data_IF_112041584832
#
_entry.id   IF_112041584832
#
_cell.length_a   1.000
_cell.length_b   1.000
_cell.length_c   1.000
_cell.angle_alpha   90.00
_cell.angle_beta   90.00
_cell.angle_gamma   90.00
#
_symmetry.space_group_name_H-M   'P 1'
#
loop_
_entity.id
_entity.type
_entity.pdbx_description
1 polymer ?
#
# COMPACT_ATOMS: atom_id res chain seq x y z
N UNK A 1 15.10 18.33 -6.46
CA UNK A 1 14.55 18.96 -7.64
C UNK A 1 14.50 20.60 -7.00
N UNK A 2 14.58 21.71 -8.24
CA UNK A 2 14.60 23.18 -7.98
C UNK A 2 12.72 23.38 -7.87
N UNK A 3 12.85 24.23 -7.56
CA UNK A 3 11.02 24.60 -7.38
C UNK A 3 11.09 26.47 -7.99
N UNK A 4 9.38 26.37 -8.52
CA UNK A 4 9.37 27.81 -9.24
C UNK A 4 9.83 29.06 -8.26
N UNK A 5 10.19 29.00 -7.14
CA UNK A 5 10.11 30.09 -6.18
C UNK A 5 11.91 30.18 -6.22
N UNK A 6 12.46 28.67 -6.49
CA UNK A 6 14.18 29.00 -6.67
C UNK A 6 14.50 29.62 -7.67
N UNK A 7 13.67 29.32 -8.92
CA UNK A 7 14.00 29.65 -10.29
C UNK A 7 13.83 31.26 -10.38
N UNK A 8 12.85 31.78 -9.96
CA UNK A 8 12.14 33.06 -9.51
C UNK A 8 13.42 33.89 -8.61
N UNK A 9 13.84 33.66 -7.91
CA UNK A 9 14.53 34.57 -7.14
C UNK A 9 16.16 33.73 -7.81
N UNK A 10 16.10 33.53 -8.54
CA UNK A 10 17.49 33.12 -9.71
C UNK A 10 17.69 34.11 -10.37
N UNK A 11 16.59 33.84 -10.91
CA UNK A 11 16.51 35.18 -12.20
C UNK A 11 16.64 36.21 -12.07
N UNK A 12 15.94 36.36 -10.79
CA UNK A 12 15.87 38.43 -9.77
C UNK A 12 17.36 38.43 -9.68
N UNK A 13 17.57 37.50 -8.99
CA UNK A 13 18.90 37.79 -8.54
C UNK A 13 20.29 37.95 -9.94
N UNK A 14 20.24 37.43 -10.87
CA UNK A 14 20.55 37.48 -12.10
C UNK A 14 20.39 39.58 -12.65
N UNK A 15 19.00 39.14 -13.01
CA UNK A 15 18.37 40.46 -13.80
C UNK A 15 18.86 41.76 -12.75
N UNK A 16 18.86 41.65 -11.45
CA UNK A 16 19.41 42.84 -10.82
C UNK A 16 20.61 43.44 -10.73
N UNK A 17 21.44 42.47 -10.97
CA UNK A 17 23.11 42.44 -11.17
C UNK A 17 23.32 42.89 -12.63
N UNK A 18 22.46 42.58 -13.49
CA UNK A 18 22.95 43.09 -14.85
C UNK A 18 22.33 44.33 -15.23
N UNK A 19 21.38 44.65 -14.19
CA UNK A 19 20.31 45.91 -14.75
C UNK A 19 21.46 47.00 -13.49
N UNK A 20 21.92 46.63 -12.25
CA UNK A 20 22.78 47.11 -10.98
C UNK A 20 24.43 47.59 -12.19
N UNK A 21 24.85 47.11 -13.14
CA UNK A 21 25.94 46.82 -14.05
C UNK A 21 25.62 48.18 -15.04
N UNK A 22 24.53 47.90 -15.63
CA UNK A 22 23.96 48.81 -16.73
C UNK A 22 23.75 50.82 -16.14
N UNK A 23 23.34 50.46 -14.93
CA UNK A 23 23.15 51.84 -14.06
C UNK A 23 24.04 51.86 -13.27
N UNK A 24 25.27 51.59 -13.58
CA UNK A 24 26.35 51.67 -12.54
C UNK A 24 26.21 51.51 -11.02
N UNK A 25 24.88 51.18 -10.27
CA UNK A 25 23.94 51.47 -9.42
C UNK A 25 25.00 50.13 -8.26
N UNK A 26 25.78 50.48 -7.12
CA UNK A 26 26.43 49.52 -6.50
C UNK A 26 25.83 49.05 -5.49
N UNK A 27 23.79 49.14 -5.35
CA UNK A 27 23.87 48.70 -4.56
C UNK A 27 22.44 47.89 -4.62
N UNK A 28 22.02 47.96 -6.05
CA UNK A 28 21.03 46.85 -6.78
C UNK A 28 22.20 45.58 -7.36
N UNK A 29 23.33 45.95 -7.62
CA UNK A 29 24.41 44.64 -7.54
C UNK A 29 24.55 43.50 -6.12
N UNK A 30 24.97 44.40 -5.07
CA UNK A 30 24.87 43.77 -3.63
C UNK A 30 23.97 43.02 -3.54
N UNK A 31 22.62 43.46 -3.83
CA UNK A 31 21.24 42.57 -3.56
C UNK A 31 21.14 41.62 -4.76
N UNK A 32 21.58 41.86 -5.48
CA UNK A 32 21.75 40.77 -6.51
C UNK A 32 22.10 39.64 -6.72
N UNK A 33 23.43 39.48 -5.84
CA UNK A 33 24.50 39.21 -5.57
C UNK A 33 24.01 38.57 -3.84
N UNK A 34 23.44 38.87 -3.80
CA UNK A 34 22.60 38.50 -1.96
C UNK A 34 21.74 37.25 -2.17
N UNK A 35 20.98 37.69 -3.23
CA UNK A 35 20.23 37.08 -3.29
C UNK A 35 20.62 35.27 -4.12
N UNK A 36 21.81 35.53 -5.01
CA UNK A 36 22.35 34.11 -5.42
C UNK A 36 23.19 33.43 -4.18
N UNK A 37 23.56 34.09 -3.38
CA UNK A 37 24.55 33.63 -2.30
C UNK A 37 23.23 33.00 -0.97
N UNK A 38 22.24 33.92 -1.07
CA UNK A 38 21.24 33.01 -0.15
C UNK A 38 20.48 31.38 -0.73
N UNK A 39 20.25 31.13 -1.94
CA UNK A 39 20.20 30.24 -2.84
C UNK A 39 21.48 29.40 -2.76
N UNK A 40 22.75 29.78 -2.81
CA UNK A 40 24.09 28.92 -2.95
C UNK A 40 23.85 28.15 -1.29
N UNK A 41 23.94 29.10 -0.54
CA UNK A 41 23.78 28.42 1.39
C UNK A 41 22.52 27.98 1.51
N UNK A 42 21.32 27.84 1.08
CA UNK A 42 20.21 27.48 1.37
C UNK A 42 20.33 25.76 0.48
N UNK A 43 21.00 25.64 -0.65
CA UNK A 43 21.37 24.70 -1.17
C UNK A 43 22.44 24.01 -0.66
N UNK A 44 23.28 24.18 0.24
CA UNK A 44 24.08 23.77 0.71
C UNK A 44 23.33 22.44 2.02
N UNK A 45 22.53 23.59 2.68
CA UNK A 45 22.22 23.03 3.50
C UNK A 45 20.81 22.17 3.67
N UNK A 46 20.75 21.70 2.16
CA UNK A 46 19.49 20.51 2.07
C UNK A 46 20.70 19.13 2.64
N UNK A 47 20.41 19.06 3.56
CA UNK A 47 20.74 18.05 4.46
C UNK A 47 19.52 16.53 4.02
N UNK A 48 20.03 16.01 3.19
CA UNK A 48 19.23 14.01 3.29
C UNK A 48 19.15 13.32 4.63
N UNK A 49 18.65 13.73 5.56
CA UNK A 49 18.31 13.05 6.98
C UNK A 49 18.49 11.55 6.56
N UNK A 50 19.49 10.43 7.04
CA UNK A 50 19.05 8.99 7.68
C UNK A 50 18.16 9.31 8.33
N UNK A 51 16.96 8.65 7.28
CA UNK A 51 15.76 8.22 8.04
C UNK A 51 15.51 6.74 8.33
N UNK A 52 15.21 6.19 9.08
CA UNK A 52 14.59 4.84 9.49
C UNK A 52 13.37 5.03 9.79
N UNK A 53 12.89 4.17 9.03
CA UNK A 53 11.22 4.15 8.97
C UNK A 53 11.00 2.42 9.97
N UNK A 54 10.35 2.25 10.43
CA UNK A 54 9.62 1.19 10.97
C UNK A 54 8.34 0.60 11.33
N UNK A 55 7.54 -0.49 10.71
CA UNK A 55 5.90 -0.32 10.70
C UNK A 55 5.91 -1.40 11.22
N UNK A 56 4.75 -1.25 12.09
CA UNK A 56 4.37 -2.00 12.88
C UNK A 56 2.55 -2.33 12.98
N UNK A 57 2.46 -3.89 12.53
CA UNK A 57 1.12 -4.23 12.42
C UNK A 57 0.60 -4.71 13.44
N UNK A 58 -1.36 -4.52 13.46
CA UNK A 58 -1.62 -5.15 14.55
C UNK A 58 -1.95 -6.64 14.22
N UNK A 59 -1.68 -7.15 12.89
CA UNK A 59 -2.50 -8.21 12.62
C UNK A 59 -1.62 -9.04 11.51
N UNK A 60 -1.16 -9.56 10.86
CA UNK A 60 -0.40 -10.13 9.66
C UNK A 60 -1.75 -10.61 8.86
N UNK A 61 -2.62 -11.68 9.55
CA UNK A 61 -3.87 -12.30 8.84
C UNK A 61 -5.09 -11.86 9.44
N UNK A 62 -6.27 -11.35 8.26
CA UNK A 62 -6.84 -10.87 8.74
C UNK A 62 -8.25 -11.48 8.08
N UNK A 63 -9.62 -11.07 8.52
CA UNK A 63 -10.41 -11.12 7.41
C UNK A 63 -10.86 -10.31 6.81
N UNK A 64 -11.73 -10.59 5.66
CA UNK A 64 -12.57 -9.80 4.82
C UNK A 64 -13.31 -8.80 5.70
N UNK A 65 -13.40 -7.23 6.09
CA UNK A 65 -13.89 -6.91 6.34
C UNK A 65 -13.53 -6.89 8.14
N UNK A 66 -12.15 -6.63 8.38
CA UNK A 66 -11.83 -6.27 9.63
C UNK A 66 -11.30 -4.81 9.17
N UNK A 67 -10.19 -4.43 10.34
CA UNK A 67 -10.00 -3.34 10.81
C UNK A 67 -8.25 -3.97 11.55
N UNK A 68 -7.30 -3.08 10.17
CA UNK A 68 -6.17 -3.16 10.80
C UNK A 68 -5.61 -2.12 11.81
N UNK A 69 -4.97 -1.92 12.74
CA UNK A 69 -4.18 -0.67 12.80
C UNK A 69 -2.77 -0.68 12.55
N UNK A 70 -2.43 0.61 12.13
CA UNK A 70 -0.53 0.43 12.01
C UNK A 70 0.08 1.71 12.33
N UNK A 71 1.11 1.14 12.99
CA UNK A 71 1.58 2.23 13.56
C UNK A 71 3.13 1.99 13.05
N UNK A 72 3.33 3.22 12.68
CA UNK A 72 4.87 3.66 11.97
C UNK A 72 5.47 4.70 12.39
N UNK A 73 7.00 4.23 12.69
CA UNK A 73 7.55 4.70 13.28
C UNK A 73 8.55 5.37 12.78
N UNK A 74 9.37 6.46 12.74
CA UNK A 74 9.92 7.34 11.81
C UNK A 74 11.06 7.98 12.92
N UNK A 75 12.36 7.33 12.45
CA UNK A 75 13.53 7.58 13.50
C UNK A 75 14.37 8.71 12.74
N UNK A 76 14.91 9.82 12.99
CA UNK A 76 15.97 10.71 12.38
C UNK A 76 17.43 9.70 12.61
N UNK A 77 17.55 8.89 12.12
CA UNK A 77 19.66 8.88 12.19
C UNK A 77 20.45 9.39 11.89
N UNK A 78 20.38 10.88 11.34
CA UNK A 78 20.95 11.61 10.70
C UNK A 78 21.72 12.35 11.88
N UNK A 79 23.15 13.58 12.41
CA UNK A 79 23.41 14.04 12.93
C UNK A 79 22.86 15.31 12.80
N UNK A 80 21.62 15.91 11.54
CA UNK A 80 20.64 17.35 11.22
C UNK A 80 19.46 17.30 11.62
N UNK A 81 19.01 18.11 11.32
CA UNK A 81 18.07 18.57 11.71
C UNK A 81 16.82 18.32 10.21
N UNK A 82 15.69 16.77 10.02
CA UNK A 82 15.14 17.21 8.83
C UNK A 82 14.30 18.13 8.12
N UNK A 83 14.67 19.62 8.88
CA UNK A 83 13.59 20.05 8.65
C UNK A 83 11.99 19.98 8.35
N UNK A 84 11.88 20.04 7.07
CA UNK A 84 10.12 19.71 6.68
C UNK A 84 10.26 18.50 6.42
N UNK A 85 10.08 17.22 6.64
CA UNK A 85 10.20 16.20 6.34
C UNK A 85 8.31 15.90 5.85
N UNK A 86 8.42 15.36 5.05
CA UNK A 86 6.88 14.86 4.60
C UNK A 86 6.99 13.00 4.16
N UNK A 87 5.97 12.45 4.84
CA UNK A 87 6.65 11.19 5.61
C UNK A 87 5.09 10.60 4.87
N UNK A 88 5.07 9.79 3.65
CA UNK A 88 3.72 9.23 2.95
C UNK A 88 3.74 7.55 3.22
N UNK A 89 3.11 7.43 3.82
CA UNK A 89 3.21 5.36 3.41
C UNK A 89 2.05 4.79 2.23
N UNK A 90 2.57 4.46 1.67
CA UNK A 90 2.00 4.05 0.68
C UNK A 90 1.09 2.51 0.87
N UNK A 91 -0.11 2.85 0.51
CA UNK A 91 -0.89 1.75 0.82
C UNK A 91 -1.72 1.17 -0.72
N UNK A 92 -2.36 0.05 -0.85
CA UNK A 92 -3.03 -0.44 -1.48
C UNK A 92 -4.08 0.21 -2.17
N UNK A 93 -4.36 0.87 -3.27
CA UNK A 93 -5.88 1.19 -3.25
C UNK A 93 -7.33 0.15 -3.03
N UNK A 94 -7.18 -0.69 -3.14
CA UNK A 94 -8.39 -2.00 -2.39
C UNK A 94 -8.69 -1.37 -0.94
N UNK A 95 -7.75 -1.22 -0.61
CA UNK A 95 -7.81 -0.70 1.52
C UNK A 95 -8.41 0.87 1.49
N UNK A 96 -9.24 1.53 2.14
CA UNK A 96 -9.60 2.09 2.57
C UNK A 96 -9.48 2.54 4.40
N UNK A 97 -8.86 4.26 4.33
CA UNK A 97 -8.30 4.59 5.74
C UNK A 97 -9.80 4.76 6.19
N UNK A 98 -9.87 4.32 7.40
CA UNK A 98 -11.22 4.67 8.42
C UNK A 98 -10.92 5.42 9.40
N UNK A 99 -9.30 5.96 9.83
CA UNK A 99 -9.22 6.57 11.20
C UNK A 99 -7.82 7.03 10.90
N UNK A 100 -7.64 8.42 11.29
CA UNK A 100 -5.76 8.66 10.75
C UNK A 100 -5.67 9.24 9.59
N UNK A 101 -4.48 9.34 9.48
CA UNK A 101 -3.67 9.64 8.60
C UNK A 101 -2.28 9.09 8.20
N UNK A 102 -2.36 8.37 6.88
CA UNK A 102 -1.26 7.70 6.28
C UNK A 102 -0.53 8.57 5.99
N UNK A 103 -0.29 9.73 5.78
CA UNK A 103 0.99 10.86 5.66
C UNK A 103 0.90 11.71 7.26
N UNK A 104 2.23 12.35 7.07
CA UNK A 104 2.41 13.44 8.16
C UNK A 104 3.73 13.94 7.92
N UNK A 105 3.38 15.80 8.59
CA UNK A 105 4.65 16.48 8.37
C UNK A 105 5.75 16.48 10.08
N UNK A 106 6.51 16.37 9.72
CA UNK A 106 7.80 16.09 10.98
C UNK A 106 8.94 17.12 10.64
N UNK A 107 9.49 17.19 11.62
CA UNK A 107 10.52 17.89 11.73
C UNK A 107 11.56 17.33 12.95
N UNK A 108 11.74 16.46 12.69
CA UNK A 108 12.47 15.64 13.54
C UNK A 108 14.02 15.90 13.84
N UNK A 109 14.66 16.67 15.37
CA UNK A 109 16.03 16.69 15.84
C UNK A 109 16.85 15.35 15.68
N UNK A 110 18.21 15.46 15.59
CA UNK A 110 19.34 14.13 15.44
C UNK A 110 18.68 13.19 16.38
N UNK A 111 18.57 11.95 16.42
CA UNK A 111 17.80 11.04 17.15
C UNK A 111 16.39 11.08 17.74
N UNK A 112 15.58 11.89 17.01
CA UNK A 112 13.97 12.44 18.10
C UNK A 112 13.66 11.18 16.44
N UNK A 113 12.42 10.83 17.17
CA UNK A 113 11.27 9.38 16.39
C UNK A 113 9.86 10.40 16.59
N UNK A 114 8.94 10.15 15.88
CA UNK A 114 7.70 9.87 15.85
C UNK A 114 6.72 8.92 15.12
N UNK A 115 5.87 9.12 15.75
CA UNK A 115 4.79 8.03 15.32
C UNK A 115 3.74 8.68 14.86
N UNK A 116 3.36 7.95 13.63
CA UNK A 116 2.00 7.69 13.15
C UNK A 116 1.07 7.05 12.71
N UNK A 117 -0.16 6.83 13.79
CA UNK A 117 -0.91 5.82 13.53
C UNK A 117 -1.94 6.03 12.70
N UNK A 118 -2.92 4.63 12.51
CA UNK A 118 -3.93 5.30 11.18
C UNK A 118 -4.65 3.88 11.09
N UNK A 119 -6.00 3.66 10.95
CA UNK A 119 -6.43 2.49 10.85
C UNK A 119 -7.01 1.71 9.58
N UNK A 120 -6.68 1.31 9.04
CA UNK A 120 -6.94 0.56 7.34
C UNK A 120 -8.43 -0.44 7.74
N UNK A 121 -9.18 -0.17 6.67
CA UNK A 121 -10.16 -1.19 6.37
C UNK A 121 -10.03 -2.03 4.81
N UNK A 122 -10.25 -3.21 4.90
CA UNK A 122 -9.52 -4.30 4.44
C UNK A 122 -11.03 -4.74 3.99
N UNK A 123 -11.57 -4.47 2.38
CA UNK A 123 -12.61 -4.89 1.83
C UNK A 123 -12.69 -5.81 1.42
N UNK A 124 -11.37 -6.59 1.05
CA UNK A 124 -10.73 -7.44 -0.41
C UNK A 124 -10.00 -8.44 0.29
N UNK A 125 -10.26 -9.94 -0.23
CA UNK A 125 -9.42 -10.88 0.35
C UNK A 125 -8.27 -10.85 -0.80
N UNK A 126 -7.25 -11.73 -0.16
CA UNK A 126 -6.09 -11.89 -1.10
C UNK A 126 -5.15 -11.19 0.26
N UNK A 127 -3.73 -11.51 -0.70
CA UNK A 127 -2.20 -11.12 -0.60
C UNK A 127 -1.89 -9.13 -0.84
N UNK A 128 -1.46 -8.92 0.41
CA UNK A 128 -1.27 -7.50 0.09
C UNK A 128 0.41 -7.28 0.58
N UNK A 129 0.59 -5.91 0.11
CA UNK A 129 2.18 -5.86 0.60
C UNK A 129 1.98 -4.00 0.96
N UNK A 130 2.06 -3.62 2.15
CA UNK A 130 1.80 -1.89 2.43
C UNK A 130 3.48 -1.57 2.17
N UNK A 131 3.57 0.01 1.56
CA UNK A 131 5.00 0.09 1.17
C UNK A 131 5.25 -0.05 -0.14
N UNK A 132 6.25 0.91 -0.31
CA UNK A 132 7.49 1.12 0.31
C UNK A 132 7.14 2.55 1.08
N UNK A 133 7.77 3.12 2.05
CA UNK A 133 7.29 4.30 2.72
C UNK A 133 8.24 5.79 1.59
N UNK A 134 7.46 6.50 1.02
CA UNK A 134 7.76 7.64 0.32
C UNK A 134 8.13 9.02 0.84
N UNK A 135 9.06 9.85 0.86
CA UNK A 135 9.70 10.74 1.97
C UNK A 135 9.86 11.81 1.18
N UNK A 136 9.25 12.84 1.34
CA UNK A 136 9.94 13.93 0.52
C UNK A 136 10.29 15.16 1.17
N UNK A 137 11.29 15.57 1.28
CA UNK A 137 12.09 16.58 2.45
C UNK A 137 11.80 17.72 1.69
N UNK A 138 11.74 18.80 2.14
CA UNK A 138 11.41 20.14 1.86
C UNK A 138 12.47 21.33 2.76
N UNK A 139 13.28 22.50 2.16
CA UNK A 139 13.93 23.08 3.00
C UNK A 139 13.19 24.08 3.46
N UNK A 140 13.18 25.03 4.78
CA UNK A 140 12.65 26.04 4.99
C UNK A 140 11.79 26.88 4.22
N UNK A 141 12.86 27.46 2.87
CA UNK A 141 12.66 28.08 2.51
C UNK A 141 11.63 27.84 0.82
N UNK A 142 11.72 26.40 1.09
CA UNK A 142 10.78 25.64 -0.05
C UNK A 142 11.55 25.68 -1.48
N UNK A 143 12.92 25.84 -1.07
CA UNK A 143 13.64 26.00 -2.81
C UNK A 143 14.20 24.95 -3.72
N UNK A 144 14.25 23.70 -2.73
CA UNK A 144 14.63 22.91 -2.77
C UNK A 144 13.63 21.51 -2.62
N UNK A 145 13.23 20.76 -2.96
CA UNK A 145 12.11 19.06 -3.35
C UNK A 145 13.25 18.18 -3.34
N UNK A 146 13.01 17.28 -2.61
CA UNK A 146 14.13 15.76 -2.64
C UNK A 146 13.05 15.13 -2.44
N UNK A 147 12.89 14.11 -3.08
CA UNK A 147 11.99 12.77 -3.04
C UNK A 147 12.78 11.40 -2.99
N UNK A 148 12.66 11.02 -2.01
CA UNK A 148 12.66 9.44 -1.45
C UNK A 148 11.75 8.35 -1.19
N UNK A 149 12.50 7.44 -1.30
CA UNK A 149 12.13 6.25 -1.13
C UNK A 149 12.15 4.79 -0.12
N UNK A 150 11.76 4.79 0.97
CA UNK A 150 12.49 3.56 2.06
C UNK A 150 11.89 2.39 1.59
N UNK A 151 12.81 1.65 1.32
CA UNK A 151 12.54 0.19 0.91
C UNK A 151 12.05 -0.66 2.56
N UNK A 152 10.48 -0.38 2.75
CA UNK A 152 10.21 -1.11 4.12
C UNK A 152 8.08 -1.26 3.37
N UNK A 153 8.46 -2.95 3.14
CA UNK A 153 7.31 -3.50 3.15
C UNK A 153 7.02 -4.39 3.79
N UNK A 154 5.43 -4.51 4.30
CA UNK A 154 4.57 -5.44 5.04
C UNK A 154 3.98 -5.85 4.84
N UNK A 155 3.56 -7.52 4.19
CA UNK A 155 2.83 -8.54 3.87
C UNK A 155 2.10 -8.73 4.94
N UNK A 156 0.48 -8.65 4.12
CA UNK A 156 -0.64 -8.99 4.97
C UNK A 156 -1.20 -9.98 4.15
N UNK A 157 -2.21 -10.70 5.08
CA UNK A 157 -2.58 -12.03 4.07
C UNK A 157 -4.35 -11.65 4.61
N UNK A 158 -5.47 -11.38 3.92
CA UNK A 158 -7.10 -11.21 3.72
C UNK A 158 -7.83 -12.60 3.85
N UNK A 159 -8.19 -13.23 4.40
CA UNK A 159 -8.84 -14.72 4.65
C UNK A 159 -10.46 -13.98 4.22
N UNK A 160 -11.30 -14.67 3.51
CA UNK A 160 -12.28 -14.38 3.40
C UNK A 160 -13.19 -14.94 4.52
N UNK A 161 -14.53 -13.93 4.82
CA UNK A 161 -15.21 -14.24 6.30
C UNK A 161 -15.98 -15.68 5.93
N UNK A 162 -15.94 -16.59 7.13
CA UNK A 162 -16.39 -18.22 7.20
C UNK A 162 -18.31 -17.51 7.92
N UNK A 163 -18.73 -17.84 6.88
CA UNK A 163 -20.27 -17.74 6.93
C UNK A 163 -20.40 -19.30 7.31
N UNK A 164 -21.18 -19.78 8.70
CA UNK A 164 -21.79 -20.65 9.28
C UNK A 164 -22.95 -20.78 8.62
N UNK A 165 -23.42 -21.49 7.16
CA UNK A 165 -24.62 -21.77 6.42
C UNK A 165 -25.81 -22.26 7.47
N UNK A 166 -26.48 -22.16 8.05
CA UNK A 166 -27.70 -22.61 8.80
C UNK A 166 -28.06 -23.69 7.96
N UNK A 167 -28.01 -24.70 7.97
CA UNK A 167 -27.99 -26.05 7.28
C UNK A 167 -28.93 -25.84 6.11
N UNK A 168 -28.40 -25.79 5.27
CA UNK A 168 -28.89 -25.42 3.78
C UNK A 168 -29.03 -27.11 3.75
N UNK A 169 -30.47 -27.32 3.64
CA UNK A 169 -31.50 -28.20 3.02
C UNK A 169 -30.93 -28.36 1.73
N UNK A 170 -30.07 -29.29 1.28
CA UNK A 170 -29.57 -29.66 0.21
C UNK A 170 -30.51 -30.61 -0.23
N UNK A 171 -31.61 -30.21 -0.68
CA UNK A 171 -32.84 -30.85 -0.60
C UNK A 171 -32.22 -30.83 -2.97
N UNK A 172 -31.72 -32.09 -3.37
CA UNK A 172 -31.87 -32.90 -4.58
C UNK A 172 -33.13 -32.09 -5.22
N UNK A 173 -33.16 -31.85 -6.38
CA UNK A 173 -34.47 -31.15 -7.07
C UNK A 173 -34.58 -32.30 -8.41
N UNK A 174 -33.55 -32.97 -8.42
CA UNK A 174 -33.74 -34.57 -8.95
C UNK A 174 -34.40 -35.07 -8.24
N UNK A 175 -35.35 -35.75 -8.37
CA UNK A 175 -36.16 -37.37 -7.35
C UNK A 175 -35.01 -38.32 -7.92
N UNK A 176 -34.50 -38.76 -7.31
CA UNK A 176 -33.35 -40.15 -7.29
C UNK A 176 -34.70 -41.17 -7.32
N UNK A 177 -34.55 -41.21 -8.69
CA UNK A 177 -35.95 -42.11 -9.79
C UNK A 177 -35.59 -43.58 -9.19
N UNK A 178 -34.45 -43.81 -8.29
CA UNK A 178 -33.82 -45.79 -7.92
C UNK A 178 -35.05 -46.07 -7.50
N UNK A 179 -36.16 -46.52 -7.71
CA UNK A 179 -36.72 -47.78 -7.17
C UNK A 179 -36.17 -48.72 -6.51
N UNK A 180 -35.48 -48.59 -5.33
CA UNK A 180 -34.93 -49.76 -4.54
C UNK A 180 -34.66 -49.72 -3.11
N UNK A 181 -34.51 -50.63 -2.06
CA UNK A 181 -34.11 -50.72 -0.89
C UNK A 181 -32.44 -50.71 -0.63
N UNK A 182 -31.97 -49.45 -0.65
CA UNK A 182 -30.69 -49.16 -0.26
C UNK A 182 -30.47 -48.45 0.73
N UNK A 183 -30.44 -49.64 2.05
CA UNK A 183 -29.80 -48.80 3.00
C UNK A 183 -28.45 -47.52 3.02
N UNK A 184 -29.18 -46.63 3.00
CA UNK A 184 -28.13 -45.22 3.07
C UNK A 184 -27.38 -45.51 4.60
N UNK A 185 -26.63 -46.09 3.85
CA UNK A 185 -25.36 -45.90 5.70
C UNK A 185 -25.31 -44.44 5.45
N UNK A 186 -25.49 -43.87 6.88
CA UNK A 186 -25.63 -42.89 7.30
C UNK A 186 -24.02 -42.41 7.16
N UNK A 187 -22.67 -42.17 6.32
CA UNK A 187 -21.36 -42.00 6.35
C UNK A 187 -21.31 -40.55 7.74
N UNK A 188 -21.45 -41.17 8.10
CA UNK A 188 -20.89 -39.93 9.68
C UNK A 188 -19.66 -38.91 8.86
N UNK A 189 -20.83 -37.55 8.95
CA UNK A 189 -20.37 -36.16 9.42
C UNK A 189 -18.66 -36.08 8.71
N UNK A 190 -18.14 -35.93 7.50
CA UNK A 190 -17.44 -35.46 6.96
C UNK A 190 -17.21 -35.36 5.71
N UNK A 191 -17.89 -34.33 5.16
CA UNK A 191 -17.43 -33.76 3.98
C UNK A 191 -17.81 -32.28 4.29
N UNK A 192 -16.41 -31.61 4.55
CA UNK A 192 -16.26 -30.49 3.98
C UNK A 192 -16.47 -29.78 2.37
N UNK A 193 -17.64 -29.37 2.23
CA UNK A 193 -17.87 -28.67 1.09
C UNK A 193 -17.44 -27.69 1.12
N UNK A 194 -16.41 -27.11 -0.47
CA UNK A 194 -15.29 -26.04 -0.29
C UNK A 194 -16.22 -25.08 -2.03
N UNK A 195 -17.18 -24.26 -1.83
CA UNK A 195 -17.16 -23.43 -2.65
C UNK A 195 -18.45 -24.24 -3.66
N UNK A 196 -19.49 -23.29 -3.71
CA UNK A 196 -20.26 -23.50 -4.53
C UNK A 196 -20.46 -21.36 -5.48
N UNK A 197 -19.32 -21.38 -6.48
CA UNK A 197 -19.93 -19.95 -6.94
C UNK A 197 -21.37 -20.57 -7.96
N UNK A 198 -21.84 -18.84 -7.59
CA UNK A 198 -23.31 -18.99 -8.71
C UNK A 198 -23.29 -19.33 -10.04
N UNK A 199 -23.28 -20.21 -10.70
CA UNK A 199 -23.72 -19.76 -12.12
C UNK A 199 -24.70 -20.19 -12.60
N UNK A 200 -25.05 -18.75 -12.89
CA UNK A 200 -26.17 -18.02 -13.43
C UNK A 200 -25.69 -18.90 -14.72
N UNK A 201 -26.42 -20.09 -15.55
CA UNK A 201 -26.76 -20.97 -16.58
C UNK A 201 -28.47 -20.29 -17.14
N UNK A 202 -28.62 -19.39 -17.94
CA UNK A 202 -29.55 -19.57 -18.61
C UNK A 202 -29.20 -19.89 -20.19
N UNK A 203 -28.95 -21.60 -20.08
CA UNK A 203 -28.86 -22.38 -21.28
C UNK A 203 -28.83 -23.44 -20.98
N UNK A 204 -30.01 -24.35 -22.06
CA UNK A 204 -30.15 -25.87 -21.33
C UNK A 204 -28.81 -26.31 -22.00
N UNK A 205 -28.68 -27.39 -21.24
CA UNK A 205 -27.43 -28.52 -21.44
C UNK A 205 -27.43 -29.35 -22.58
N UNK A 206 -26.81 -29.55 -23.22
CA UNK A 206 -26.40 -30.06 -24.97
C UNK A 206 -25.90 -31.33 -24.04
N UNK A 207 -26.98 -32.97 -24.15
CA UNK A 207 -26.52 -33.91 -24.04
C UNK A 207 -25.08 -34.47 -24.74
N UNK A 208 -23.95 -34.68 -24.02
CA UNK A 208 -23.10 -35.15 -24.15
C UNK A 208 -22.85 -36.91 -23.99
N UNK A 209 -22.84 -37.65 -24.67
CA UNK A 209 -22.83 -39.19 -24.68
C UNK A 209 -21.09 -38.93 -24.51
N UNK A 210 -20.91 -39.90 -23.28
CA UNK A 210 -19.59 -40.49 -22.85
C UNK A 210 -19.64 -42.18 -23.15
N UNK A 211 -19.10 -42.66 -23.67
CA UNK A 211 -19.38 -44.25 -24.07
C UNK A 211 -18.52 -44.91 -22.66
N UNK A 212 -19.00 -45.81 -22.52
CA UNK A 212 -18.43 -46.41 -21.66
C UNK A 212 -17.38 -47.13 -21.99
N UNK A 213 -16.05 -47.00 -21.44
CA UNK A 213 -14.61 -48.24 -21.62
C UNK A 213 -14.73 -49.29 -20.42
N UNK A 214 -15.27 -50.15 -20.79
CA UNK A 214 -14.27 -50.81 -19.86
C UNK A 214 -13.02 -51.80 -19.40
N UNK A 215 -12.56 -51.39 -18.07
CA UNK A 215 -11.28 -51.94 -17.60
C UNK A 215 -11.68 -53.86 -17.83
N UNK A 216 -10.30 -54.46 -18.43
CA UNK A 216 -10.42 -55.67 -18.15
C UNK A 216 -9.84 -56.60 -16.83
N UNK A 217 -10.31 -57.21 -16.02
CA UNK A 217 -9.95 -57.98 -14.49
C UNK A 217 -9.05 -59.11 -15.74
N UNK A 218 -7.47 -58.82 -14.56
CA UNK A 218 -6.68 -60.05 -14.63
C UNK A 218 -6.83 -60.99 -13.80
N UNK A 219 -6.84 -62.05 -14.12
CA UNK A 219 -6.81 -63.69 -14.25
C UNK A 219 -5.27 -63.77 -13.19
N UNK A 220 -5.59 -64.49 -11.96
CA UNK A 220 -4.46 -65.63 -10.86
C UNK A 220 -4.33 -66.62 -11.91
N UNK A 221 -3.36 -66.94 -12.11
CA UNK A 221 -3.05 -68.53 -12.56
C UNK A 221 -1.63 -68.54 -11.74
N UNK A 222 -1.63 -69.40 -10.53
CA UNK A 222 0.31 -70.28 -10.40
C UNK A 222 0.52 -69.51 -9.17
#
# INVERSE_FOLDING_TARGET
>A
MWTRKAAFTFTGGIALILIGMMISNHQMMILGIAFIAFIVVNSWVSGHGDVEVQRTLSADNLYKGDDLYVELLVTNRSRRKTQQLEVYDNVPHEMKLRSGLNQMRLNLKPGESARIRYVLRCPLRGHYSIGPVSLRYRNTFNLSVDEMYVDHHSDIIIFPQIRDVEEAFIRSRTAKMYTGSNNVENTGARYRILFAERVCSRRPVQEYKFGKAFARTGRPDD
#
